data_IF_853887224934
#
_entry.id   IF_853887224934
#
_cell.length_a   1.000
_cell.length_b   1.000
_cell.length_c   1.000
_cell.angle_alpha   90.00
_cell.angle_beta   90.00
_cell.angle_gamma   90.00
#
_symmetry.space_group_name_H-M   'P 1'
#
loop_
_entity.id
_entity.type
_entity.pdbx_description
1 polymer ?
#
# COMPACT_ATOMS: atom_id res chain seq x y z
N UNK A 1 12.97 1.69 -34.14
CA UNK A 1 13.98 2.76 -33.27
C UNK A 1 12.74 3.19 -32.79
N UNK A 2 13.17 4.67 -31.74
CA UNK A 2 12.88 5.58 -31.24
C UNK A 2 12.81 6.65 -32.19
N UNK A 3 13.87 6.49 -33.08
CA UNK A 3 14.31 8.31 -33.66
C UNK A 3 13.64 8.99 -34.50
N UNK A 4 12.54 8.16 -35.30
CA UNK A 4 11.66 8.99 -35.86
C UNK A 4 10.40 9.63 -35.58
N UNK A 5 10.00 9.21 -34.43
CA UNK A 5 9.32 9.82 -33.32
C UNK A 5 10.12 10.51 -32.55
N UNK A 6 10.89 10.79 -31.75
CA UNK A 6 11.94 11.73 -30.67
C UNK A 6 13.00 12.47 -31.11
N UNK A 7 13.39 12.52 -32.70
CA UNK A 7 14.61 12.84 -33.29
C UNK A 7 15.85 12.15 -32.35
N UNK A 8 17.12 12.43 -33.14
CA UNK A 8 18.16 11.59 -32.34
C UNK A 8 19.09 12.45 -31.43
N UNK A 9 18.46 11.93 -30.11
CA UNK A 9 19.04 12.57 -28.83
C UNK A 9 20.27 12.47 -28.50
N UNK A 10 21.61 12.46 -29.54
CA UNK A 10 22.93 12.30 -29.22
C UNK A 10 23.21 10.88 -28.33
N UNK A 11 23.84 11.17 -27.40
CA UNK A 11 24.04 10.48 -26.44
C UNK A 11 23.45 9.90 -25.38
N UNK A 12 22.06 10.35 -25.13
CA UNK A 12 20.82 9.99 -24.86
C UNK A 12 20.17 8.79 -25.47
N UNK A 13 20.52 8.71 -26.70
CA UNK A 13 19.59 8.04 -27.93
C UNK A 13 19.64 6.37 -27.64
N UNK A 14 20.81 5.77 -26.87
CA UNK A 14 20.42 4.67 -26.35
C UNK A 14 19.66 4.21 -25.59
N UNK A 15 19.67 5.38 -24.29
CA UNK A 15 18.76 4.75 -22.92
C UNK A 15 17.02 5.38 -23.69
N UNK A 16 16.83 6.30 -24.45
CA UNK A 16 15.34 6.55 -25.27
C UNK A 16 14.98 5.84 -25.86
N UNK A 17 15.93 4.61 -26.42
CA UNK A 17 15.54 3.18 -27.36
C UNK A 17 15.36 2.16 -26.58
N UNK A 18 15.95 2.24 -24.84
CA UNK A 18 15.64 0.91 -23.66
C UNK A 18 14.59 1.05 -22.95
N UNK A 19 14.31 2.76 -23.01
CA UNK A 19 12.89 3.16 -22.89
C UNK A 19 11.45 2.99 -23.27
N UNK A 20 11.79 2.98 -24.59
CA UNK A 20 10.73 2.51 -25.68
C UNK A 20 10.81 0.98 -25.54
N UNK A 21 11.65 0.48 -25.77
CA UNK A 21 11.93 -1.06 -25.28
C UNK A 21 10.68 -1.53 -23.91
N UNK A 22 11.51 -1.30 -22.96
CA UNK A 22 10.34 -1.28 -21.81
C UNK A 22 8.83 -1.11 -21.50
N UNK A 23 8.50 -0.17 -22.54
CA UNK A 23 7.17 -0.01 -22.49
C UNK A 23 6.46 -0.61 -23.02
N UNK A 24 7.11 -1.41 -24.26
CA UNK A 24 6.51 -1.80 -25.32
C UNK A 24 6.27 -3.50 -24.64
N UNK A 25 7.40 -3.89 -23.92
CA UNK A 25 7.28 -4.99 -23.23
C UNK A 25 5.99 -4.59 -22.29
N UNK A 26 6.47 -3.63 -21.17
CA UNK A 26 5.08 -3.81 -20.30
C UNK A 26 3.54 -3.75 -21.18
N UNK A 27 3.62 -2.74 -22.49
CA UNK A 27 1.89 -2.78 -22.55
C UNK A 27 1.71 -4.04 -23.94
N UNK A 28 2.93 -4.82 -23.94
CA UNK A 28 2.61 -6.36 -24.71
C UNK A 28 2.48 -5.88 -26.10
N UNK A 29 3.04 -4.39 -26.66
CA UNK A 29 2.61 -3.86 -27.92
C UNK A 29 4.26 -3.12 -28.50
N UNK A 30 4.28 -3.78 -29.59
CA UNK A 30 5.60 -3.40 -30.23
C UNK A 30 5.13 -1.89 -31.38
N UNK A 31 5.46 -1.02 -30.83
CA UNK A 31 5.19 0.28 -31.68
C UNK A 31 5.51 0.42 -32.63
N UNK A 32 5.20 1.35 -33.64
CA UNK A 32 5.19 1.75 -35.32
C UNK A 32 6.80 2.65 -35.24
N UNK A 33 7.23 2.66 -36.27
CA UNK A 33 7.83 3.63 -36.77
C UNK A 33 7.30 4.59 -37.86
N UNK A 34 7.12 5.57 -37.67
CA UNK A 34 6.72 7.01 -38.60
C UNK A 34 7.77 7.35 -39.66
N UNK A 35 7.19 7.75 -40.09
CA UNK A 35 7.41 7.75 -42.42
C UNK A 35 8.36 7.03 -42.34
N UNK A 36 8.03 5.88 -42.34
CA UNK A 36 8.68 4.41 -43.51
C UNK A 36 7.73 3.79 -44.09
N UNK A 37 8.12 4.33 -45.39
CA UNK A 37 7.18 4.30 -46.75
C UNK A 37 7.54 3.18 -47.70
N UNK A 38 8.98 3.83 -48.03
CA UNK A 38 9.55 2.95 -48.83
C UNK A 38 11.47 2.61 -48.48
N UNK A 39 10.99 1.39 -48.21
CA UNK A 39 12.16 0.54 -47.70
C UNK A 39 13.68 0.71 -48.52
N UNK A 40 14.93 1.11 -48.18
CA UNK A 40 16.38 1.58 -48.78
C UNK A 40 16.38 0.24 -49.34
N UNK A 41 16.79 -0.02 -50.70
CA UNK A 41 16.59 -0.98 -51.87
C UNK A 41 17.90 -1.64 -51.64
N UNK A 42 19.28 -1.39 -50.94
CA UNK A 42 20.60 -2.04 -50.18
C UNK A 42 19.72 -2.32 -49.34
N UNK A 43 18.95 -2.58 -48.30
CA UNK A 43 18.76 -3.55 -47.00
C UNK A 43 17.83 -4.52 -47.51
N UNK A 44 18.37 -5.84 -47.68
CA UNK A 44 17.94 -7.04 -47.94
C UNK A 44 16.70 -7.48 -47.38
N UNK A 45 15.66 -7.07 -46.54
CA UNK A 45 14.72 -7.07 -45.38
C UNK A 45 14.28 -8.53 -45.43
N UNK A 46 13.84 -8.93 -46.79
CA UNK A 46 12.82 -10.33 -47.32
C UNK A 46 14.38 -11.42 -46.27
N UNK A 47 15.70 -11.03 -46.69
CA UNK A 47 16.59 -12.25 -46.44
C UNK A 47 17.04 -12.02 -45.29
N UNK A 48 16.95 -10.93 -44.78
CA UNK A 48 17.67 -11.17 -43.06
C UNK A 48 16.50 -11.42 -42.21
N UNK A 49 15.11 -12.30 -42.96
CA UNK A 49 13.51 -11.91 -41.85
C UNK A 49 13.07 -10.97 -41.28
N UNK A 50 14.00 -9.88 -41.37
CA UNK A 50 13.34 -8.66 -40.99
C UNK A 50 12.40 -7.63 -41.89
N UNK A 51 10.97 -7.23 -40.86
CA UNK A 51 9.81 -6.02 -41.15
C UNK A 51 10.34 -4.98 -39.92
N UNK A 52 9.75 -3.90 -40.28
CA UNK A 52 9.58 -2.74 -39.69
C UNK A 52 8.47 -2.49 -39.12
N UNK A 53 7.80 -2.15 -38.45
CA UNK A 53 6.18 -2.34 -37.93
C UNK A 53 6.24 -1.06 -38.06
N UNK A 54 5.06 -0.76 -38.92
CA UNK A 54 4.25 0.66 -39.31
C UNK A 54 3.13 1.03 -38.65
N UNK A 55 2.78 -0.23 -38.18
CA UNK A 55 1.29 -0.03 -37.29
C UNK A 55 2.18 -0.84 -35.86
N UNK A 56 0.96 -0.34 -34.68
CA UNK A 56 1.16 -0.67 -33.60
C UNK A 56 0.82 -2.32 -33.57
N UNK A 57 1.66 -3.39 -33.20
CA UNK A 57 1.29 -5.04 -33.27
C UNK A 57 1.48 -5.11 -31.63
N UNK A 58 0.48 -6.18 -31.55
CA UNK A 58 0.53 -7.23 -30.52
C UNK A 58 1.60 -7.92 -30.23
N UNK A 59 2.57 -8.19 -28.95
CA UNK A 59 3.75 -8.91 -28.98
C UNK A 59 3.23 -10.40 -29.16
N UNK A 60 4.38 -11.05 -29.95
CA UNK A 60 3.89 -12.60 -30.24
C UNK A 60 4.00 -13.05 -29.12
N UNK A 61 2.93 -13.94 -28.91
CA UNK A 61 2.94 -14.99 -27.71
C UNK A 61 3.30 -16.62 -27.66
N UNK A 62 3.86 -16.58 -28.90
CA UNK A 62 4.59 -17.91 -29.41
C UNK A 62 5.90 -18.02 -29.08
N UNK A 63 6.68 -16.64 -28.02
CA UNK A 63 7.67 -16.89 -27.83
C UNK A 63 8.15 -15.88 -26.29
N UNK A 64 9.47 -15.94 -26.31
CA UNK A 64 9.76 -15.23 -24.86
C UNK A 64 9.21 -13.97 -25.47
N UNK A 65 9.20 -12.92 -24.23
CA UNK A 65 9.34 -11.34 -24.43
C UNK A 65 10.18 -10.65 -24.32
N UNK A 66 10.95 -10.88 -25.61
CA UNK A 66 12.41 -10.15 -25.41
C UNK A 66 12.65 -9.20 -26.67
N UNK A 67 13.37 -8.15 -26.10
CA UNK A 67 13.73 -7.01 -27.20
C UNK A 67 15.36 -6.47 -27.32
N UNK A 68 16.12 -6.66 -28.69
CA UNK A 68 17.14 -6.43 -28.87
C UNK A 68 17.36 -4.63 -28.68
N UNK A 69 18.44 -3.97 -28.23
CA UNK A 69 18.80 -2.49 -28.23
C UNK A 69 19.80 -2.64 -29.24
N UNK A 70 20.17 -1.42 -29.75
CA UNK A 70 21.55 -1.46 -30.65
C UNK A 70 21.83 0.45 -30.55
N UNK A 71 22.64 0.29 -30.08
CA UNK A 71 23.07 2.03 -30.49
C UNK A 71 24.78 2.11 -31.13
N UNK A 72 25.17 3.04 -31.83
CA UNK A 72 26.32 2.55 -32.42
C UNK A 72 26.48 4.08 -32.64
N UNK A 73 27.84 4.98 -31.83
CA UNK A 73 28.17 5.94 -31.88
C UNK A 73 29.07 6.27 -33.27
N UNK A 74 29.32 7.70 -33.22
CA UNK A 74 30.05 8.18 -34.42
C UNK A 74 31.67 8.03 -34.24
N UNK A 75 32.16 7.37 -33.28
CA UNK A 75 33.73 7.35 -33.09
C UNK A 75 33.70 5.66 -33.29
N UNK A 76 32.54 4.53 -33.83
CA UNK A 76 32.53 3.69 -33.62
C UNK A 76 32.19 2.42 -32.40
N UNK A 77 32.01 3.51 -31.02
CA UNK A 77 32.13 2.40 -30.43
C UNK A 77 30.34 1.76 -30.24
N UNK A 78 30.19 0.78 -30.20
CA UNK A 78 28.75 0.28 -30.33
C UNK A 78 28.36 -0.47 -28.97
N UNK A 79 27.14 -0.06 -28.51
CA UNK A 79 26.15 -1.18 -27.53
C UNK A 79 25.13 -1.72 -28.05
N UNK A 80 25.35 -3.05 -27.33
CA UNK A 80 24.05 -4.02 -27.65
C UNK A 80 23.82 -4.44 -26.26
N UNK A 81 22.08 -4.67 -25.75
CA UNK A 81 22.09 -4.84 -24.78
C UNK A 81 20.22 -5.81 -25.17
N UNK A 82 19.84 -7.20 -24.25
CA UNK A 82 19.11 -7.91 -24.53
C UNK A 82 18.11 -7.34 -23.46
N UNK A 83 16.84 -7.27 -23.64
CA UNK A 83 15.75 -6.89 -22.50
C UNK A 83 14.67 -7.96 -22.77
N UNK A 84 14.61 -8.25 -21.75
CA UNK A 84 13.50 -9.40 -21.14
C UNK A 84 12.61 -9.31 -20.37
N UNK A 85 11.22 -9.58 -20.45
CA UNK A 85 10.40 -9.60 -18.77
C UNK A 85 10.64 -10.26 -17.64
N UNK A 86 10.45 -9.73 -16.67
CA UNK A 86 10.72 -10.61 -15.53
C UNK A 86 9.89 -11.89 -15.21
N UNK A 87 8.75 -12.13 -15.63
CA UNK A 87 7.75 -13.02 -15.91
C UNK A 87 8.80 -14.28 -16.82
N UNK A 88 9.09 -14.46 -17.97
CA UNK A 88 10.14 -14.63 -18.83
C UNK A 88 11.30 -15.13 -17.73
N UNK A 89 11.93 -14.78 -17.47
CA UNK A 89 13.27 -14.96 -16.19
C UNK A 89 13.25 -15.66 -15.39
N UNK A 90 11.58 -15.33 -14.85
CA UNK A 90 11.50 -15.89 -13.54
C UNK A 90 10.88 -17.68 -13.58
N UNK A 91 9.98 -17.45 -15.18
CA UNK A 91 9.46 -18.81 -15.28
C UNK A 91 8.22 -19.33 -13.91
N UNK A 92 8.87 -20.27 -13.88
CA UNK A 92 7.45 -21.13 -12.60
C UNK A 92 7.43 -20.43 -11.39
N UNK A 93 8.70 -19.29 -11.24
CA UNK A 93 8.77 -18.63 -9.57
C UNK A 93 8.69 -17.36 -10.07
N UNK A 94 7.44 -16.71 -10.84
CA UNK A 94 7.27 -15.43 -11.26
C UNK A 94 5.73 -15.31 -10.57
N UNK A 95 5.55 -14.78 -9.21
CA UNK A 95 4.81 -13.94 -8.96
C UNK A 95 4.10 -12.86 -8.84
N UNK A 96 2.98 -12.61 -9.32
CA UNK A 96 2.72 -11.09 -10.10
C UNK A 96 2.39 -9.86 -8.67
N UNK A 97 1.90 -10.43 -7.44
CA UNK A 97 1.83 -9.90 -6.00
C UNK A 97 2.83 -10.60 -5.45
N UNK A 98 3.56 -10.18 -4.59
CA UNK A 98 4.39 -10.03 -3.32
C UNK A 98 3.46 -9.84 -2.62
N UNK A 99 2.85 -10.47 -1.28
CA UNK A 99 2.21 -10.12 -0.39
C UNK A 99 2.86 -9.13 0.67
N UNK A 100 2.32 -8.07 0.64
CA UNK A 100 2.90 -6.80 1.18
C UNK A 100 3.48 -7.31 2.50
N UNK A 101 4.48 -7.47 3.27
CA UNK A 101 4.36 -7.87 4.36
C UNK A 101 3.86 -7.14 5.12
N UNK A 102 3.32 -7.90 6.42
CA UNK A 102 2.53 -6.50 7.00
C UNK A 102 3.47 -5.70 7.66
N UNK A 103 2.91 -3.78 7.46
CA UNK A 103 3.69 -3.31 8.43
C UNK A 103 3.99 -3.41 9.85
N UNK A 104 5.36 -3.74 9.84
CA UNK A 104 5.82 -4.04 11.38
C UNK A 104 5.42 -2.14 11.88
N UNK A 105 4.61 -2.77 12.81
CA UNK A 105 4.18 -1.79 13.49
C UNK A 105 5.38 -2.04 14.85
N UNK A 106 6.18 -1.01 14.91
CA UNK A 106 7.60 -1.04 16.10
C UNK A 106 7.28 -2.00 17.31
N UNK A 107 6.19 -2.91 17.68
CA UNK A 107 6.35 -3.76 18.07
C UNK A 107 7.22 -5.13 17.81
N UNK A 108 8.21 -5.07 17.60
CA UNK A 108 8.82 -6.39 17.56
C UNK A 108 7.79 -7.70 17.98
N UNK A 109 8.54 -8.70 17.70
CA UNK A 109 7.82 -10.25 17.69
C UNK A 109 7.66 -9.93 19.55
N UNK A 110 6.31 -10.05 19.70
CA UNK A 110 6.12 -9.85 21.66
C UNK A 110 6.20 -11.70 21.71
N UNK A 111 7.32 -12.23 22.36
CA UNK A 111 7.79 -13.36 22.59
C UNK A 111 6.46 -13.79 23.31
N UNK A 112 5.25 -14.20 23.03
CA UNK A 112 4.29 -14.70 23.92
C UNK A 112 4.68 -15.61 24.70
N UNK A 113 5.30 -15.55 25.61
CA UNK A 113 4.41 -16.21 27.14
C UNK A 113 3.42 -16.32 27.56
N UNK A 114 1.99 -15.33 26.84
CA UNK A 114 0.58 -16.07 26.67
C UNK A 114 0.35 -16.74 26.30
N UNK A 115 -0.68 -17.71 27.11
CA UNK A 115 -1.25 -19.30 26.29
C UNK A 115 -1.64 -18.90 24.72
N UNK A 116 -1.27 -20.18 24.07
CA UNK A 116 -1.53 -20.06 22.79
C UNK A 116 -3.25 -19.70 22.25
N UNK A 117 -3.86 -20.13 23.68
CA UNK A 117 -5.37 -19.96 23.25
C UNK A 117 -5.90 -18.71 22.97
N UNK A 118 -5.35 -17.35 23.65
CA UNK A 118 -5.55 -16.10 23.48
C UNK A 118 -5.81 -15.71 21.33
N UNK A 119 -4.50 -16.06 21.24
CA UNK A 119 -4.19 -16.25 19.87
C UNK A 119 -5.17 -16.54 19.13
N UNK A 120 -5.42 -18.17 19.59
CA UNK A 120 -6.05 -19.12 18.92
C UNK A 120 -8.11 -18.43 18.58
N UNK A 121 -8.29 -18.02 19.54
CA UNK A 121 -9.54 -17.03 20.04
C UNK A 121 -9.65 -16.39 19.17
N UNK A 122 -8.83 -15.08 19.49
CA UNK A 122 -8.62 -13.92 18.71
C UNK A 122 -8.96 -14.04 17.36
N UNK A 123 -7.74 -15.39 16.09
CA UNK A 123 -8.05 -15.41 15.03
C UNK A 123 -9.25 -15.68 14.45
N UNK A 124 -10.16 -16.49 15.60
CA UNK A 124 -11.40 -17.22 15.37
C UNK A 124 -12.45 -16.34 15.27
N UNK A 125 -12.29 -15.21 16.21
CA UNK A 125 -13.07 -14.33 16.22
C UNK A 125 -13.33 -13.30 15.31
N UNK A 126 -11.73 -12.34 14.26
CA UNK A 126 -11.79 -11.62 13.53
C UNK A 126 -12.47 -12.41 12.48
N UNK A 127 -11.70 -13.76 12.23
CA UNK A 127 -12.31 -14.34 10.79
C UNK A 127 -13.59 -14.59 10.93
N UNK A 128 -14.78 -14.89 11.97
CA UNK A 128 -15.94 -15.01 12.09
C UNK A 128 -16.74 -13.42 11.61
N UNK A 129 -16.35 -12.32 12.01
CA UNK A 129 -16.53 -11.03 11.84
C UNK A 129 -16.14 -10.30 11.19
N UNK A 130 -14.63 -10.90 10.29
CA UNK A 130 -14.34 -10.39 8.99
C UNK A 130 -15.93 -10.83 7.57
N UNK A 131 -15.75 -12.22 8.03
CA UNK A 131 -17.07 -13.17 7.02
C UNK A 131 -18.10 -11.98 7.24
N UNK A 132 -19.02 -11.38 8.51
CA UNK A 132 -19.83 -10.52 8.81
C UNK A 132 -20.03 -9.70 8.32
N UNK A 133 -18.58 -8.79 7.64
CA UNK A 133 -18.86 -7.76 7.44
C UNK A 133 -18.70 -7.58 5.63
N UNK A 134 -17.97 -8.79 5.32
CA UNK A 134 -17.97 -9.34 3.72
C UNK A 134 -19.30 -9.69 2.81
N UNK A 135 -20.14 -10.07 3.73
CA UNK A 135 -21.42 -10.80 3.32
C UNK A 135 -22.85 -9.40 3.34
N UNK A 136 -22.12 -8.46 3.66
CA UNK A 136 -22.83 -7.20 3.77
C UNK A 136 -21.92 -6.75 2.03
N UNK A 137 -21.38 -6.96 1.72
CA UNK A 137 -20.68 -6.48 0.47
C UNK A 137 -19.73 -7.95 -0.41
N UNK A 138 -21.21 -7.93 -1.63
CA UNK A 138 -20.68 -8.62 -2.34
C UNK A 138 -21.75 -9.01 -3.32
N UNK A 139 -21.70 -8.37 -4.16
CA UNK A 139 -21.46 -9.03 -5.92
C UNK A 139 -20.41 -8.27 -6.71
N UNK A 140 -18.89 -8.35 -6.66
CA UNK A 140 -18.48 -8.57 -8.71
C UNK A 140 -17.30 -9.86 -8.11
N UNK A 141 -16.48 -10.23 -8.91
CA UNK A 141 -15.90 -10.99 -9.45
C UNK A 141 -15.58 -12.51 -9.14
N UNK A 142 -14.92 -13.07 -9.02
CA UNK A 142 -14.08 -14.53 -8.84
C UNK A 142 -13.55 -14.40 -9.54
N UNK A 143 -12.06 -14.74 -8.42
CA UNK A 143 -10.76 -15.49 -8.98
C UNK A 143 -10.35 -15.97 -7.32
N UNK A 144 -10.34 -17.28 -8.04
CA UNK A 144 -9.51 -18.45 -7.14
C UNK A 144 -8.29 -17.76 -6.65
N UNK A 145 -8.52 -17.19 -4.88
CA UNK A 145 -7.20 -17.67 -3.96
C UNK A 145 -7.30 -18.45 -3.01
N UNK A 146 -5.59 -19.40 -2.93
CA UNK A 146 -5.69 -19.94 -2.20
C UNK A 146 -6.03 -19.10 -0.84
N UNK A 147 -6.14 -19.98 0.26
CA UNK A 147 -6.63 -19.40 1.44
C UNK A 147 -5.26 -19.59 2.38
N UNK A 148 -4.56 -18.71 2.39
CA UNK A 148 -3.18 -17.94 3.36
C UNK A 148 -3.92 -16.89 3.81
N UNK A 149 -3.81 -16.72 5.09
CA UNK A 149 -4.18 -16.02 6.01
C UNK A 149 -4.40 -14.53 5.16
N UNK A 150 -5.63 -13.75 5.40
CA UNK A 150 -6.28 -12.63 4.76
C UNK A 150 -6.06 -12.11 5.63
N UNK A 151 -5.19 -11.65 6.28
CA UNK A 151 -4.87 -10.35 7.37
C UNK A 151 -5.79 -9.51 6.81
N UNK A 152 -6.45 -8.90 8.34
CA UNK A 152 -7.57 -8.07 7.97
C UNK A 152 -6.87 -6.63 7.31
N UNK A 153 -7.48 -6.27 6.38
CA UNK A 153 -7.28 -4.85 5.83
C UNK A 153 -7.28 -3.68 6.35
N UNK A 154 -6.70 -2.86 6.74
CA UNK A 154 -7.11 -1.73 7.15
C UNK A 154 -8.31 -1.19 6.72
N UNK A 155 -9.09 -0.31 7.96
CA UNK A 155 -10.36 0.80 7.37
C UNK A 155 -9.71 1.50 6.92
N UNK A 156 -8.57 2.05 7.24
CA UNK A 156 -8.14 3.47 7.05
C UNK A 156 -6.90 3.60 6.43
N UNK A 157 -6.79 4.20 5.21
CA UNK A 157 -5.37 4.90 5.15
C UNK A 157 -4.77 5.86 4.95
N UNK A 158 -3.44 6.12 5.55
CA UNK A 158 -3.00 7.25 5.45
C UNK A 158 -1.64 7.81 4.29
N UNK A 159 -2.36 8.79 3.83
CA UNK A 159 -1.86 9.62 2.73
C UNK A 159 -0.57 10.68 3.43
N UNK A 160 0.57 10.75 3.08
CA UNK A 160 1.46 11.17 3.28
C UNK A 160 2.30 12.18 2.16
N UNK A 161 2.30 13.36 1.83
CA UNK A 161 2.61 13.94 0.80
C UNK A 161 3.41 15.16 1.21
N UNK A 162 4.80 15.51 0.97
CA UNK A 162 5.94 16.60 1.19
C UNK A 162 6.56 16.94 -0.22
N UNK A 163 7.11 18.50 0.27
CA UNK A 163 7.89 18.29 -0.80
C UNK A 163 9.23 19.81 -0.40
N UNK A 164 9.62 19.79 -1.25
CA UNK A 164 10.87 21.10 -0.63
C UNK A 164 10.59 22.29 -0.57
N UNK A 165 9.24 22.85 -0.81
CA UNK A 165 8.68 24.07 -0.58
C UNK A 165 7.22 23.76 -0.92
N UNK A 166 6.71 25.05 -0.26
CA UNK A 166 5.77 24.96 -0.25
C UNK A 166 4.35 25.14 -1.44
N UNK A 167 5.34 25.57 -2.71
CA UNK A 167 4.28 25.98 -3.54
C UNK A 167 4.18 24.10 -4.91
N UNK A 168 5.35 24.15 -4.23
CA UNK A 168 5.33 22.41 -4.99
C UNK A 168 4.32 21.05 -4.35
N UNK A 169 4.12 21.42 -2.84
CA UNK A 169 3.60 20.73 -1.91
C UNK A 169 2.33 21.14 -2.82
N UNK A 170 1.54 22.50 -2.56
CA UNK A 170 0.60 22.65 -2.80
C UNK A 170 0.02 22.08 -4.66
N UNK A 171 1.17 22.04 -5.52
CA UNK A 171 0.70 21.50 -6.56
C UNK A 171 1.04 19.53 -6.58
N UNK A 172 1.30 19.42 -5.77
CA UNK A 172 1.52 17.77 -5.31
C UNK A 172 0.02 17.57 -5.01
N UNK A 173 -0.15 18.14 -4.20
CA UNK A 173 -2.03 17.58 -3.71
C UNK A 173 -3.05 17.93 -4.51
N UNK A 174 -2.56 18.74 -5.42
CA UNK A 174 -3.46 18.83 -6.63
C UNK A 174 -3.55 18.14 -7.50
N UNK A 175 -2.20 17.79 -7.83
CA UNK A 175 -1.96 16.46 -8.83
C UNK A 175 -2.50 14.97 -8.46
N UNK A 176 -2.28 14.80 -6.86
CA UNK A 176 -2.48 13.60 -6.24
C UNK A 176 -4.04 12.88 -6.26
N UNK A 177 -4.93 14.68 -5.53
CA UNK A 177 -6.19 14.46 -6.26
C UNK A 177 -6.54 14.41 -7.16
N UNK A 178 -6.08 14.75 -8.64
CA UNK A 178 -6.59 14.35 -9.76
C UNK A 178 -6.26 12.89 -10.50
N UNK A 179 -4.99 11.92 -10.01
CA UNK A 179 -4.51 11.21 -9.86
C UNK A 179 -5.74 10.03 -9.85
N UNK A 180 -6.00 10.17 -8.33
CA UNK A 180 -6.92 9.76 -7.03
C UNK A 180 -8.32 9.23 -7.71
N UNK A 181 -8.96 10.89 -7.93
CA UNK A 181 -10.27 10.47 -9.43
C UNK A 181 -10.46 9.52 -10.62
N UNK A 182 -9.15 10.07 -11.36
CA UNK A 182 -9.24 9.46 -12.32
C UNK A 182 -8.57 7.79 -12.14
N UNK A 183 -8.48 7.32 -11.56
CA UNK A 183 -7.47 5.81 -11.35
C UNK A 183 -8.30 5.30 -10.30
N UNK A 184 -8.63 5.81 -9.46
CA UNK A 184 -9.02 4.99 -8.23
C UNK A 184 -8.26 3.45 -7.77
N UNK A 185 -7.27 4.20 -7.71
CA UNK A 185 -5.67 3.11 -6.79
C UNK A 185 -6.63 2.48 -5.76
N UNK A 186 -6.14 1.00 -5.28
CA UNK A 186 -6.21 0.35 -3.55
C UNK A 186 -5.40 1.34 -2.92
N UNK A 187 -6.55 2.50 -1.81
CA UNK A 187 -5.87 3.26 -0.68
C UNK A 187 -4.48 2.34 -0.22
N UNK A 188 -4.85 1.32 0.24
CA UNK A 188 -3.77 0.69 0.82
C UNK A 188 -2.31 0.56 0.33
N UNK A 189 -2.14 0.17 -1.21
CA UNK A 189 -1.04 0.52 -2.17
C UNK A 189 -0.41 1.94 -2.09
N UNK A 190 -1.68 2.63 -1.80
CA UNK A 190 -0.91 4.47 -2.07
C UNK A 190 -0.70 4.48 -1.01
N UNK A 191 -1.37 4.38 0.18
CA UNK A 191 -0.40 4.78 1.67
C UNK A 191 0.87 3.96 1.82
N UNK A 192 0.76 2.24 1.56
CA UNK A 192 2.16 2.33 1.61
C UNK A 192 3.27 2.93 0.80
N UNK A 193 3.24 3.12 -0.72
CA UNK A 193 4.33 4.08 -1.34
C UNK A 193 4.10 5.15 -0.63
N UNK A 194 3.65 5.92 -0.48
CA UNK A 194 3.57 7.35 0.25
C UNK A 194 4.13 7.42 1.11
N UNK A 195 3.87 6.64 2.27
CA UNK A 195 4.88 6.46 3.75
C UNK A 195 6.05 5.38 3.26
N UNK A 196 6.63 4.60 2.44
CA UNK A 196 7.85 3.76 2.60
C UNK A 196 8.79 3.92 1.34
N UNK A 197 7.69 4.59 0.14
CA UNK A 197 8.81 4.29 -1.34
C UNK A 197 8.48 5.48 -2.10
N UNK A 198 8.96 6.82 -0.85
CA UNK A 198 8.94 7.95 -1.31
C UNK A 198 9.61 8.56 -0.41
N UNK A 199 10.25 9.87 -0.54
CA UNK A 199 11.43 10.64 0.18
C UNK A 199 10.22 11.30 1.01
N UNK A 200 10.99 11.71 2.43
CA UNK A 200 10.13 12.99 3.01
C UNK A 200 10.80 13.90 3.37
N UNK A 201 10.19 15.28 2.87
CA UNK A 201 10.83 16.37 2.91
C UNK A 201 10.39 17.27 3.49
N UNK A 202 10.84 18.52 3.83
CA UNK A 202 10.47 19.41 5.16
C UNK A 202 9.22 20.22 5.27
N UNK A 203 8.25 19.94 3.63
CA UNK A 203 7.36 20.69 3.87
C UNK A 203 6.22 19.99 3.53
N UNK A 204 5.22 19.22 4.37
CA UNK A 204 4.33 18.28 4.48
C UNK A 204 2.92 18.20 4.87
N UNK A 205 1.88 17.06 4.52
CA UNK A 205 0.47 17.42 4.66
C UNK A 205 0.23 16.06 5.09
N UNK A 206 -0.89 15.34 5.35
CA UNK A 206 -1.20 14.38 5.66
C UNK A 206 -2.82 14.57 5.05
N UNK A 207 -3.19 12.93 4.85
CA UNK A 207 -4.75 13.02 4.80
C UNK A 207 -4.87 11.45 4.82
N UNK A 208 -6.59 11.22 5.89
CA UNK A 208 -7.11 9.94 5.87
C UNK A 208 -7.69 9.80 5.35
N UNK A 209 -7.91 8.56 4.34
CA UNK A 209 -8.92 8.12 4.05
C UNK A 209 -9.81 6.49 3.98
N UNK A 210 -10.76 6.57 4.26
CA UNK A 210 -11.45 4.99 4.20
C UNK A 210 -10.96 4.19 3.65
N UNK A 211 -10.76 2.85 3.54
CA UNK A 211 -9.83 1.74 2.22
C UNK A 211 -11.71 1.32 1.79
N UNK A 212 -12.70 1.20 2.63
CA UNK A 212 -13.98 1.27 1.53
C UNK A 212 -14.46 2.40 0.81
N UNK A 213 -15.06 1.61 -0.33
CA UNK A 213 -15.85 3.19 -0.93
C UNK A 213 -17.57 2.91 -0.29
N UNK A 214 -17.80 3.88 0.01
CA UNK A 214 -19.55 3.83 0.23
C UNK A 214 -20.05 4.61 -1.09
N UNK A 215 -20.92 3.65 -1.86
CA UNK A 215 -21.41 4.48 -2.66
C UNK A 215 -21.35 5.29 -3.80
N UNK A 216 -19.80 4.69 -4.34
CA UNK A 216 -19.32 5.11 -5.30
C UNK A 216 -18.25 6.26 -4.75
N UNK A 217 -18.04 6.46 -4.18
CA UNK A 217 -17.48 7.77 -3.64
C UNK A 217 -16.08 7.93 -3.55
N UNK A 218 -15.49 8.84 -4.76
CA UNK A 218 -14.23 8.45 -4.79
C UNK A 218 -13.45 9.23 -3.34
N UNK A 219 -12.15 7.81 -3.31
CA UNK A 219 -11.58 7.91 -2.19
C UNK A 219 -10.63 8.74 -2.11
N UNK A 220 -10.68 10.28 -2.35
CA UNK A 220 -9.75 11.16 -2.16
C UNK A 220 -9.76 12.39 -0.71
N UNK A 221 -8.85 11.91 0.21
CA UNK A 221 -8.78 12.68 1.43
C UNK A 221 -8.75 14.39 1.31
N UNK A 222 -9.33 15.17 2.09
CA UNK A 222 -9.25 16.56 2.49
C UNK A 222 -7.61 16.42 2.92
N UNK A 223 -6.76 17.10 2.65
CA UNK A 223 -5.61 16.92 3.21
C UNK A 223 -5.88 18.05 3.59
N UNK A 224 -4.87 18.00 5.19
CA UNK A 224 -4.52 18.83 6.35
C UNK A 224 -3.98 20.04 5.89
N UNK A 225 -3.97 21.19 6.77
CA UNK A 225 -3.15 22.17 6.36
C UNK A 225 -1.65 21.77 6.00
N UNK A 226 -0.95 22.51 5.29
CA UNK A 226 0.48 22.71 5.00
C UNK A 226 1.73 22.68 6.34
N UNK A 227 2.06 22.16 6.62
CA UNK A 227 3.17 22.41 7.71
C UNK A 227 4.72 22.35 7.18
N UNK A 228 5.40 23.06 7.91
CA UNK A 228 6.77 22.68 7.81
C UNK A 228 7.60 22.28 8.87
N UNK A 229 8.36 21.15 8.85
CA UNK A 229 8.70 20.25 9.43
C UNK A 229 10.20 21.12 10.12
N UNK A 230 11.10 21.17 11.40
CA UNK A 230 12.24 21.93 11.23
C UNK A 230 12.81 20.86 11.73
N UNK A 231 12.46 19.39 12.09
CA UNK A 231 13.34 18.36 12.43
C UNK A 231 13.74 17.50 11.59
N UNK A 232 15.54 17.55 11.65
CA UNK A 232 16.33 16.74 10.83
C UNK A 232 16.29 15.55 10.98
N UNK A 233 16.24 15.14 12.36
CA UNK A 233 16.07 13.86 13.28
C UNK A 233 14.46 13.62 13.49
N UNK A 234 14.46 12.09 13.55
CA UNK A 234 13.31 11.67 14.69
C UNK A 234 13.13 12.69 16.03
N UNK A 235 11.57 12.87 15.88
CA UNK A 235 11.82 13.23 17.39
C UNK A 235 11.48 12.41 18.45
N UNK A 236 12.07 13.19 19.35
CA UNK A 236 11.96 12.72 20.76
C UNK A 236 10.39 12.20 21.38
N UNK A 237 9.96 11.40 21.59
CA UNK A 237 9.05 10.86 21.61
C UNK A 237 8.26 10.61 23.76
N UNK A 238 7.35 11.58 24.19
CA UNK A 238 7.00 11.49 25.44
C UNK A 238 5.62 11.07 25.62
N UNK A 239 5.21 9.88 26.04
CA UNK A 239 4.29 9.64 26.58
C UNK A 239 3.41 9.98 27.59
N UNK A 240 2.63 10.43 27.65
CA UNK A 240 1.73 11.50 28.34
C UNK A 240 0.44 10.61 29.06
N UNK A 241 0.33 9.65 29.48
CA UNK A 241 -0.54 9.29 30.21
C UNK A 241 -1.83 10.17 31.34
N UNK A 242 -3.00 9.74 30.69
CA UNK A 242 -3.84 9.99 31.57
C UNK A 242 -4.47 10.05 32.63
N UNK A 243 -4.71 10.51 34.25
CA UNK A 243 -5.61 10.05 34.77
C UNK A 243 -6.84 9.89 34.76
N UNK A 244 -7.64 10.09 35.68
CA UNK A 244 -8.99 9.42 35.66
C UNK A 244 -9.81 10.80 35.27
N UNK A 245 -10.92 10.83 34.51
CA UNK A 245 -11.50 12.03 34.26
C UNK A 245 -11.23 12.11 32.70
N UNK A 246 -10.93 11.36 32.00
CA UNK A 246 -10.87 11.41 30.33
C UNK A 246 -11.07 9.98 29.50
N UNK A 247 -11.75 9.36 30.25
CA UNK A 247 -12.53 8.20 30.20
C UNK A 247 -14.30 8.53 29.30
N UNK A 248 -14.34 7.85 28.50
CA UNK A 248 -15.58 7.43 27.55
C UNK A 248 -16.43 6.69 27.68
N UNK A 249 -17.70 6.57 27.25
CA UNK A 249 -18.12 5.13 26.69
C UNK A 249 -18.00 4.46 25.56
N UNK A 250 -17.26 3.16 25.21
CA UNK A 250 -17.36 3.15 24.19
C UNK A 250 -15.84 3.10 24.01
N UNK A 251 -14.57 3.72 24.44
CA UNK A 251 -13.12 3.43 24.28
C UNK A 251 -12.53 3.11 23.97
N UNK A 252 -11.89 2.69 22.70
CA UNK A 252 -10.75 1.61 22.15
C UNK A 252 -12.07 0.93 21.44
N UNK A 253 -12.87 1.21 21.57
CA UNK A 253 -14.15 -0.22 20.92
C UNK A 253 -14.00 -0.77 19.41
N UNK A 254 -13.39 0.45 18.68
CA UNK A 254 -13.24 0.48 17.32
C UNK A 254 -11.74 -0.07 16.97
N UNK A 255 -10.89 0.43 17.94
CA UNK A 255 -9.62 -0.46 18.45
C UNK A 255 -9.62 -2.00 18.23
N UNK A 256 -10.15 -2.10 19.43
CA UNK A 256 -10.67 -3.90 19.71
C UNK A 256 -11.25 -4.42 18.21
N UNK A 257 -12.26 -3.99 17.60
CA UNK A 257 -12.62 -4.56 16.51
C UNK A 257 -11.85 -4.54 15.32
N UNK A 258 -10.49 -3.96 14.90
CA UNK A 258 -10.05 -3.28 13.85
C UNK A 258 -8.72 -4.10 14.13
N UNK A 259 -7.54 -3.68 15.20
CA UNK A 259 -6.39 -4.17 15.66
C UNK A 259 -6.35 -5.55 16.54
N UNK A 260 -5.66 -6.55 16.15
CA UNK A 260 -5.38 -7.57 16.84
C UNK A 260 -4.65 -7.59 17.78
N UNK A 261 -3.60 -6.54 17.90
CA UNK A 261 -2.74 -6.19 18.40
C UNK A 261 -3.60 -5.33 19.75
N UNK A 262 -4.46 -4.58 19.50
CA UNK A 262 -4.72 -3.83 20.61
C UNK A 262 -5.63 -4.61 21.56
N UNK A 263 -6.23 -5.92 20.77
CA UNK A 263 -7.54 -6.42 21.18
C UNK A 263 -6.74 -7.54 22.42
N UNK A 264 -5.84 -8.26 21.76
CA UNK A 264 -4.87 -9.02 22.47
C UNK A 264 -3.83 -8.54 23.68
N UNK A 265 -4.06 -7.54 23.60
CA UNK A 265 -3.69 -6.71 24.55
C UNK A 265 -4.23 -6.42 26.05
N UNK A 266 -5.96 -5.92 25.77
CA UNK A 266 -7.00 -5.76 26.77
C UNK A 266 -7.38 -7.45 27.38
N UNK A 267 -7.19 -7.97 26.09
CA UNK A 267 -7.43 -9.46 26.97
C UNK A 267 -6.93 -10.12 28.13
N UNK A 268 -5.50 -9.87 27.26
CA UNK A 268 -4.43 -10.14 28.57
C UNK A 268 -4.92 -9.73 29.58
N UNK A 269 -4.70 -7.79 29.62
CA UNK A 269 -4.62 -7.40 31.00
C UNK A 269 -6.23 -7.97 31.35
N UNK A 270 -7.95 -8.30 30.84
CA UNK A 270 -8.25 -8.87 31.37
C UNK A 270 -8.09 -10.18 32.41
N UNK A 271 -7.38 -10.76 31.74
CA UNK A 271 -6.98 -12.21 32.55
C UNK A 271 -6.01 -11.67 34.20
N UNK A 272 -5.11 -10.89 33.95
CA UNK A 272 -4.82 -10.34 34.99
C UNK A 272 -5.36 -9.55 36.00
N UNK A 273 -6.90 -8.76 35.71
CA UNK A 273 -7.81 -8.62 36.72
C UNK A 273 -8.58 -9.79 37.16
N UNK A 274 -8.41 -10.65 36.47
CA UNK A 274 -9.83 -12.09 36.96
C UNK A 274 -8.43 -13.00 37.91
N UNK A 275 -7.09 -12.85 37.92
CA UNK A 275 -6.04 -13.57 39.16
C UNK A 275 -6.15 -12.93 40.18
N UNK A 276 -6.54 -11.66 40.57
CA UNK A 276 -6.51 -10.62 41.63
C UNK A 276 -7.20 -11.36 42.82
N UNK A 277 -6.70 -11.01 44.23
CA UNK A 277 -7.53 -12.16 45.26
C UNK A 277 -8.62 -11.73 45.64
N UNK A 278 -9.53 -10.29 45.08
CA UNK A 278 -10.71 -9.94 44.54
C UNK A 278 -11.04 -9.93 43.21
N UNK A 279 -11.37 -10.64 42.76
CA UNK A 279 -11.41 -9.83 41.03
C UNK A 279 -13.03 -9.09 40.91
N UNK A 280 -12.62 -8.62 40.27
CA UNK A 280 -14.13 -7.80 39.44
C UNK A 280 -14.86 -8.73 39.04
N UNK A 281 -16.55 -8.52 39.30
CA UNK A 281 -17.66 -9.72 38.80
C UNK A 281 -18.15 -8.97 37.38
N UNK A 282 -16.97 -8.28 36.68
CA UNK A 282 -17.40 -7.48 35.24
C UNK A 282 -16.04 -7.91 34.29
N UNK A 283 -16.48 -7.73 32.83
CA UNK A 283 -14.78 -7.85 32.09
C UNK A 283 -14.87 -6.65 31.58
N UNK A 284 -13.30 -6.41 31.22
CA UNK A 284 -13.06 -5.20 30.44
C UNK A 284 -13.43 -5.24 29.04
N UNK A 285 -13.81 -6.35 28.12
CA UNK A 285 -13.97 -6.18 26.94
C UNK A 285 -15.27 -6.08 26.94
N UNK A 286 -16.20 -6.71 27.77
CA UNK A 286 -17.41 -6.24 27.57
C UNK A 286 -18.03 -4.88 28.19
N UNK A 287 -17.26 -4.30 29.07
CA UNK A 287 -17.86 -2.91 29.30
C UNK A 287 -17.10 -2.22 28.50
N UNK A 288 -15.76 -2.26 27.98
CA UNK A 288 -15.91 -1.43 26.75
C UNK A 288 -16.58 -1.36 25.34
N UNK A 289 -17.07 -2.60 25.48
CA UNK A 289 -18.06 -2.78 24.54
C UNK A 289 -19.33 -1.64 24.71
N UNK A 290 -19.97 -1.49 25.76
CA UNK A 290 -21.10 -1.04 25.84
C UNK A 290 -21.15 0.17 25.66
N UNK A 291 -22.72 0.22 25.32
CA UNK A 291 -22.81 1.74 25.00
C UNK A 291 -22.85 2.95 26.02
N UNK A 292 -22.97 4.08 25.55
CA UNK A 292 -22.81 5.14 26.81
C UNK A 292 -24.08 5.38 28.07
N UNK A 293 -25.72 4.87 27.51
CA UNK A 293 -26.79 4.64 28.18
C UNK A 293 -26.32 3.43 29.12
N UNK A 294 -25.51 2.01 28.91
CA UNK A 294 -25.62 1.38 30.17
C UNK A 294 -24.28 1.04 30.06
N UNK A 295 -23.59 2.09 30.21
CA UNK A 295 -21.76 1.78 30.67
C UNK A 295 -21.79 2.34 32.35
N UNK A 296 -20.66 1.70 32.87
CA UNK A 296 -20.58 2.03 34.06
C UNK A 296 -19.11 3.07 33.83
N UNK A 297 -18.73 3.62 33.09
CA UNK A 297 -17.22 3.94 33.10
C UNK A 297 -17.21 5.12 33.73
N UNK A 298 -18.31 5.68 34.49
CA UNK A 298 -18.66 6.65 35.35
C UNK A 298 -18.36 6.63 36.56
N UNK A 299 -17.94 5.25 36.87
CA UNK A 299 -17.72 4.92 38.22
C UNK A 299 -15.99 4.82 38.46
N UNK A 300 -15.44 4.83 39.65
CA UNK A 300 -14.01 4.75 39.89
C UNK A 300 -13.41 3.60 39.61
N UNK A 301 -14.31 2.75 40.10
CA UNK A 301 -13.81 1.06 39.75
C UNK A 301 -13.48 0.36 38.35
N UNK A 302 -14.48 1.09 37.50
CA UNK A 302 -14.36 1.03 35.95
C UNK A 302 -13.57 1.74 35.51
N UNK A 303 -13.68 3.10 35.54
CA UNK A 303 -12.77 4.58 34.92
C UNK A 303 -11.28 4.12 34.87
N UNK A 304 -10.66 3.66 36.62
CA UNK A 304 -9.26 3.48 36.46
C UNK A 304 -8.83 2.66 35.74
N UNK A 305 -9.10 1.22 35.98
CA UNK A 305 -8.35 -0.03 35.27
C UNK A 305 -8.76 -0.09 33.76
N UNK A 306 -10.07 0.33 33.35
CA UNK A 306 -10.66 0.51 31.85
C UNK A 306 -9.83 1.69 31.11
N UNK A 307 -9.40 3.03 31.78
CA UNK A 307 -8.32 3.96 31.12
C UNK A 307 -6.71 3.45 31.58
N UNK A 308 -5.88 2.50 32.84
CA UNK A 308 -4.83 2.07 32.22
C UNK A 308 -4.81 1.02 31.25
N UNK A 309 -5.97 -0.08 30.62
CA UNK A 309 -5.64 -0.92 30.26
C UNK A 309 -5.99 -0.53 28.67
N UNK A 310 -6.60 0.94 28.61
CA UNK A 310 -6.45 1.27 26.95
C UNK A 310 -5.53 2.22 27.21
N UNK A 311 -4.51 2.87 27.52
CA UNK A 311 -3.40 3.51 27.27
C UNK A 311 -2.29 2.40 27.59
N UNK A 312 -1.94 1.16 28.02
CA UNK A 312 -1.24 -0.15 27.80
C UNK A 312 -1.48 -0.38 26.50
N UNK A 313 -2.89 -0.75 25.95
CA UNK A 313 -2.97 -1.30 24.44
C UNK A 313 -2.48 -0.22 23.28
N UNK A 314 -2.64 1.19 23.72
CA UNK A 314 -2.26 2.19 22.58
C UNK A 314 -0.51 2.18 22.40
#
# INVERSE_FOLDING_TARGET
SVKPNLGHSEGASGISSVMKAILALENQTIPPNINFSTPNPKIPFSDMNMAVPVDAIPWPEDRARRVSVNSFGIGGANAHCIIETLEEYLGASFTKRHPVPPLQNGNGTVGAHVSSAVDSISAMKMDLRSKMRNSAATQVASDSFSTENAYARPSMALYVLSAANPTSLRQSVTDYQGYLRCHKPDPVDVSYTLCNRREHLSHRTYGVVTTESVNDTDLVPDFSPLSKTSNKTPPDINLIFTGQGAQWAGMGKELMDEYETFYNTIASLNLVLSELDHPPTWDLIEELSRPADSSNVGRAEFSQPLACAIQVAL
#
